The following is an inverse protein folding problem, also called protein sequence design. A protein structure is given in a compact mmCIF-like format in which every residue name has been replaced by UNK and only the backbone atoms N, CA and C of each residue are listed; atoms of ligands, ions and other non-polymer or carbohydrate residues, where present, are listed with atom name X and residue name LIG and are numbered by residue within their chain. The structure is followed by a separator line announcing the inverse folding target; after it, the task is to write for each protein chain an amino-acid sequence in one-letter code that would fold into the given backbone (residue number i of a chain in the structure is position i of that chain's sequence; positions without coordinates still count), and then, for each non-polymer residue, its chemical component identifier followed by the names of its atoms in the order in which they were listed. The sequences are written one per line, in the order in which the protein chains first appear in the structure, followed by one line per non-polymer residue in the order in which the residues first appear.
data_IF_913618421439
#
_entry.id   IF_913618421439
#
_cell.length_a   1.000
_cell.length_b   1.000
_cell.length_c   1.000
_cell.angle_alpha   90.00
_cell.angle_beta   90.00
_cell.angle_gamma   90.00
#
_symmetry.space_group_name_H-M   'P 1'
#
loop_
_entity.id
_entity.type
_entity.pdbx_description
1 polymer ?
#
# COMPACT_ATOMS: atom_id res chain seq x y z
N UNK A 1 28.83 -36.64 65.86
CA UNK A 1 29.13 -35.26 65.04
C UNK A 1 28.93 -35.90 63.64
N UNK A 2 27.58 -35.33 63.42
CA UNK A 2 26.83 -34.02 62.52
C UNK A 2 28.50 -33.77 61.58
N UNK A 3 27.90 -33.32 60.50
CA UNK A 3 26.42 -33.35 59.51
C UNK A 3 27.12 -33.25 57.97
N UNK A 4 25.58 -32.90 57.54
CA UNK A 4 25.88 -32.11 56.24
C UNK A 4 26.69 -31.88 55.10
N UNK A 5 26.91 -32.15 54.04
CA UNK A 5 26.98 -31.07 52.92
C UNK A 5 26.99 -31.66 51.80
N UNK A 6 25.64 -31.65 50.94
CA UNK A 6 24.61 -30.92 50.18
C UNK A 6 25.33 -31.00 48.65
N UNK A 7 24.52 -31.94 47.86
CA UNK A 7 24.06 -31.76 47.12
C UNK A 7 24.18 -30.57 45.69
N UNK A 8 24.96 -30.01 44.95
CA UNK A 8 24.69 -28.44 44.57
C UNK A 8 24.89 -29.11 42.51
N UNK A 9 23.84 -29.49 42.21
CA UNK A 9 23.27 -28.90 40.84
C UNK A 9 23.13 -27.71 39.97
N UNK A 10 23.89 -27.11 39.46
CA UNK A 10 23.61 -26.16 38.65
C UNK A 10 22.19 -26.04 38.03
N UNK A 11 21.72 -25.22 38.68
CA UNK A 11 19.91 -24.72 38.02
C UNK A 11 20.74 -22.95 37.56
N UNK A 12 20.77 -22.94 35.91
CA UNK A 12 20.62 -22.13 35.64
C UNK A 12 20.81 -21.61 34.32
N UNK A 13 20.29 -22.03 32.89
CA UNK A 13 20.77 -21.55 31.95
C UNK A 13 19.30 -21.84 30.75
N UNK A 14 18.02 -21.65 31.89
CA UNK A 14 17.20 -21.37 30.15
C UNK A 14 16.33 -19.99 30.72
N UNK A 15 16.76 -19.10 30.83
CA UNK A 15 15.77 -17.71 30.93
C UNK A 15 16.33 -16.50 29.27
N UNK A 16 17.00 -16.97 28.83
CA UNK A 16 17.68 -16.25 27.65
C UNK A 16 17.26 -15.99 26.03
N UNK A 17 16.63 -17.15 26.11
CA UNK A 17 16.02 -17.59 24.76
C UNK A 17 14.73 -16.86 24.69
N UNK A 18 13.83 -16.67 25.75
CA UNK A 18 12.40 -16.50 25.32
C UNK A 18 12.13 -15.13 25.56
N UNK A 19 13.26 -14.36 26.60
CA UNK A 19 13.36 -13.23 26.40
C UNK A 19 13.98 -12.34 24.92
N UNK A 20 15.25 -13.06 24.35
CA UNK A 20 15.39 -12.62 23.05
C UNK A 20 14.53 -13.09 21.66
N UNK A 21 13.72 -13.87 21.49
CA UNK A 21 12.35 -14.40 20.88
C UNK A 21 11.69 -12.69 20.92
N UNK A 22 11.04 -12.48 22.17
CA UNK A 22 10.08 -11.96 22.39
C UNK A 22 10.52 -10.35 21.96
N UNK A 23 11.69 -9.84 22.17
CA UNK A 23 12.47 -8.86 21.31
C UNK A 23 12.47 -8.67 20.55
N UNK A 24 12.84 -9.49 19.64
CA UNK A 24 13.14 -9.68 18.84
C UNK A 24 11.38 -9.34 17.57
N UNK A 25 10.64 -10.16 18.26
CA UNK A 25 9.33 -10.43 18.27
C UNK A 25 8.87 -8.72 17.62
N UNK A 26 9.06 -8.24 19.01
CA UNK A 26 8.55 -6.52 19.27
C UNK A 26 8.98 -5.53 18.18
N UNK A 27 10.66 -6.18 18.26
CA UNK A 27 11.43 -5.19 17.09
C UNK A 27 11.06 -5.24 15.85
N UNK A 28 10.58 -6.53 15.55
CA UNK A 28 9.77 -6.41 13.93
C UNK A 28 9.10 -5.63 13.70
N UNK A 29 7.60 -6.29 14.90
CA UNK A 29 6.83 -5.52 14.24
C UNK A 29 6.47 -3.90 14.50
N UNK A 30 7.06 -3.19 15.60
CA UNK A 30 7.70 -2.14 15.71
C UNK A 30 8.79 -1.78 14.45
N UNK A 31 9.27 -1.98 13.49
CA UNK A 31 9.72 -2.05 12.30
C UNK A 31 8.90 -1.82 10.71
N UNK A 32 7.84 -3.13 11.12
CA UNK A 32 6.76 -3.52 10.67
C UNK A 32 5.45 -1.79 10.37
N UNK A 33 5.31 -1.67 11.62
CA UNK A 33 4.03 -0.48 11.94
C UNK A 33 5.28 0.79 11.96
N UNK A 34 6.52 0.94 12.01
CA UNK A 34 7.26 2.14 11.44
C UNK A 34 6.98 2.39 9.86
N UNK A 35 7.84 1.03 8.90
CA UNK A 35 7.08 1.05 7.94
C UNK A 35 5.98 2.00 7.06
N UNK A 36 5.25 1.51 8.09
CA UNK A 36 3.66 1.75 7.49
C UNK A 36 3.02 3.32 7.35
N UNK A 37 3.53 3.89 8.65
CA UNK A 37 3.80 5.08 9.24
C UNK A 37 4.68 5.97 8.72
N UNK A 38 5.71 5.65 8.34
CA UNK A 38 6.72 6.75 7.78
C UNK A 38 7.49 6.63 6.69
N UNK A 39 7.17 5.79 6.13
CA UNK A 39 7.27 5.32 4.38
C UNK A 39 7.07 7.06 3.43
N UNK A 40 8.04 7.48 2.70
CA UNK A 40 8.28 8.42 2.55
C UNK A 40 7.38 8.19 0.83
N UNK A 41 6.76 7.23 0.72
CA UNK A 41 6.08 6.58 -0.47
C UNK A 41 5.10 7.92 -0.67
N UNK A 42 4.89 8.23 -2.03
CA UNK A 42 3.44 8.50 -2.28
C UNK A 42 2.75 8.13 -2.24
N UNK A 43 1.25 8.68 -1.91
CA UNK A 43 0.09 7.97 -2.60
C UNK A 43 -0.91 8.53 -2.75
N UNK A 44 -1.75 8.17 -3.55
CA UNK A 44 -2.67 8.92 -4.68
C UNK A 44 -3.99 8.64 -4.37
N UNK A 45 -5.18 8.93 -4.38
CA UNK A 45 -6.02 9.09 -4.23
C UNK A 45 -7.03 9.41 -5.79
N UNK A 46 -7.44 8.06 -6.68
CA UNK A 46 -8.31 7.91 -7.22
C UNK A 46 -9.37 8.14 -7.44
N UNK A 47 -10.19 8.69 -8.48
CA UNK A 47 -11.56 8.68 -8.44
C UNK A 47 -12.21 9.44 -9.43
N UNK A 48 -13.14 8.75 -9.71
CA UNK A 48 -13.86 8.93 -11.02
C UNK A 48 -15.30 10.12 -10.90
N UNK A 49 -15.52 10.64 -12.13
CA UNK A 49 -16.29 11.88 -11.90
C UNK A 49 -17.20 11.81 -13.46
N UNK A 50 -18.29 11.05 -13.10
CA UNK A 50 -19.20 10.31 -13.97
C UNK A 50 -19.51 11.61 -15.14
N UNK A 51 -19.78 12.56 -14.39
CA UNK A 51 -20.48 14.19 -14.79
C UNK A 51 -19.27 14.85 -15.48
N UNK A 52 -18.22 14.68 -15.58
CA UNK A 52 -17.44 15.13 -16.34
C UNK A 52 -16.49 14.56 -16.92
N UNK A 53 -17.22 13.24 -17.54
CA UNK A 53 -16.37 12.00 -18.08
C UNK A 53 -14.93 12.32 -18.08
N UNK A 54 -14.73 11.90 -16.72
CA UNK A 54 -12.85 12.06 -15.67
C UNK A 54 -12.86 10.52 -15.07
N UNK A 55 -11.78 10.56 -15.60
CA UNK A 55 -11.13 9.71 -13.96
C UNK A 55 -10.06 11.02 -13.26
N UNK A 56 -9.72 11.29 -12.20
CA UNK A 56 -8.34 12.28 -11.93
C UNK A 56 -7.96 11.27 -10.22
N UNK A 57 -7.26 11.90 -10.69
CA UNK A 57 -5.91 11.37 -9.02
C UNK A 57 -5.52 12.96 -8.14
N UNK A 58 -5.60 12.92 -7.15
CA UNK A 58 -4.82 13.52 -5.98
C UNK A 58 -3.54 13.18 -5.30
N UNK A 59 -2.42 13.83 -4.60
CA UNK A 59 -1.56 13.16 -4.00
C UNK A 59 -2.32 13.31 -2.89
N UNK A 60 -2.02 12.77 -1.67
CA UNK A 60 -2.40 12.51 -0.50
C UNK A 60 -1.64 13.67 0.23
N UNK A 61 -0.13 14.06 -0.47
CA UNK A 61 0.49 15.05 1.05
C UNK A 61 0.01 16.23 0.33
N UNK A 62 -0.62 16.81 -1.11
CA UNK A 62 -0.56 17.42 -1.55
C UNK A 62 -2.37 17.51 -2.87
N UNK A 63 -3.34 17.81 -1.85
CA UNK A 63 -4.84 17.44 -2.44
C UNK A 63 -4.90 18.17 -3.40
N UNK A 64 -4.03 18.32 -4.83
CA UNK A 64 -5.05 19.21 -5.87
C UNK A 64 -5.41 18.11 -6.96
N UNK A 65 -6.29 17.86 -7.27
CA UNK A 65 -7.13 17.03 -8.54
C UNK A 65 -6.40 17.55 -9.87
N UNK A 66 -6.44 16.11 -10.24
CA UNK A 66 -5.27 16.46 -11.11
C UNK A 66 -6.29 15.37 -12.75
N UNK A 67 -6.17 15.40 -14.02
CA UNK A 67 -6.34 14.65 -14.74
C UNK A 67 -5.62 13.15 -14.89
N UNK A 68 -6.45 12.18 -14.94
CA UNK A 68 -5.85 11.13 -15.17
C UNK A 68 -5.84 10.40 -16.77
N UNK A 69 -7.48 10.33 -16.47
CA UNK A 69 -8.17 9.74 -17.82
C UNK A 69 -9.20 10.71 -18.23
N UNK A 70 -9.36 10.98 -19.46
CA UNK A 70 -10.13 12.24 -19.53
C UNK A 70 -10.92 11.35 -21.32
N UNK A 71 -11.96 12.18 -21.87
CA UNK A 71 -13.05 11.76 -22.66
C UNK A 71 -12.33 11.80 -23.92
N UNK A 72 -11.21 12.37 -24.46
CA UNK A 72 -10.17 12.45 -25.73
C UNK A 72 -9.86 11.22 -25.15
N UNK A 73 -9.49 10.58 -24.49
CA UNK A 73 -8.97 8.69 -24.04
C UNK A 73 -10.31 7.90 -24.34
N UNK A 74 -11.32 8.14 -24.75
CA UNK A 74 -12.54 7.33 -24.63
C UNK A 74 -13.50 6.59 -23.83
N UNK A 75 -13.03 7.23 -22.54
CA UNK A 75 -14.01 7.39 -21.47
C UNK A 75 -14.69 8.31 -20.99
N UNK A 76 -16.55 8.03 -21.29
CA UNK A 76 -17.09 9.28 -21.35
C UNK A 76 -17.99 8.72 -19.85
N UNK A 77 -17.92 8.11 -19.44
CA UNK A 77 -19.55 7.85 -18.23
C UNK A 77 -18.48 7.20 -17.44
N UNK A 78 -17.56 7.12 -16.71
CA UNK A 78 -16.57 6.13 -15.95
C UNK A 78 -17.56 6.34 -14.14
N UNK A 79 -18.32 4.91 -14.00
CA UNK A 79 -18.82 4.79 -13.35
C UNK A 79 -18.46 4.12 -12.23
N UNK A 80 -17.86 3.55 -12.48
CA UNK A 80 -16.73 2.63 -10.80
C UNK A 80 -15.60 2.27 -11.40
N UNK A 81 -14.61 2.04 -10.56
CA UNK A 81 -13.29 2.01 -10.57
C UNK A 81 -12.34 0.97 -10.01
N UNK A 82 -11.39 0.03 -10.15
CA UNK A 82 -10.49 -0.90 -9.66
C UNK A 82 -8.92 -0.70 -9.87
N UNK A 83 -8.30 -0.65 -8.83
CA UNK A 83 -6.70 -0.53 -9.07
C UNK A 83 -6.40 -1.86 -9.27
N UNK A 84 -5.38 -2.10 -9.49
CA UNK A 84 -4.69 -3.71 -9.57
C UNK A 84 -3.30 -3.03 -9.14
N UNK A 85 -2.67 -3.58 -7.87
CA UNK A 85 -1.10 -2.70 -7.10
C UNK A 85 -0.22 -3.50 -7.52
N UNK A 86 -0.81 -4.91 -7.95
CA UNK A 86 0.93 -5.51 -8.91
C UNK A 86 0.76 -5.15 -9.91
N UNK A 87 0.32 -5.11 -11.05
CA UNK A 87 0.00 -5.19 -12.25
C UNK A 87 0.08 -3.53 -12.60
N UNK A 88 -0.23 -3.11 -11.96
CA UNK A 88 -0.17 -1.26 -11.87
C UNK A 88 -1.18 -1.06 -12.89
N UNK A 89 -2.58 -1.65 -12.72
CA UNK A 89 -3.64 -0.94 -14.00
C UNK A 89 -4.73 -0.61 -13.12
N UNK A 90 -5.18 0.23 -13.51
CA UNK A 90 -7.14 1.23 -13.33
C UNK A 90 -7.92 0.01 -14.38
N UNK A 91 -8.57 -0.30 -13.87
CA UNK A 91 -9.89 -0.66 -14.89
C UNK A 91 -10.94 0.52 -14.09
N UNK A 92 -12.08 0.70 -15.17
CA UNK A 92 -13.49 1.27 -15.54
C UNK A 92 -13.79 0.86 -15.91
N UNK A 93 -14.82 0.91 -15.12
CA UNK A 93 -16.71 0.33 -15.38
C UNK A 93 -17.02 1.73 -16.33
N UNK A 94 -17.01 1.80 -17.70
CA UNK A 94 -17.62 3.37 -18.22
C UNK A 94 -19.10 2.64 -18.95
N UNK A 95 -19.94 3.34 -19.09
CA UNK A 95 -21.57 3.13 -19.03
C UNK A 95 -21.80 3.17 -20.32
N UNK A 96 -21.18 4.47 -20.81
CA UNK A 96 -21.40 4.66 -22.60
C UNK A 96 -20.91 3.81 -23.52
N UNK A 97 -19.74 2.78 -22.56
CA UNK A 97 -19.04 1.67 -23.50
C UNK A 97 -20.21 0.76 -23.28
N UNK A 98 -20.67 0.39 -22.26
CA UNK A 98 -21.31 -0.61 -21.78
C UNK A 98 -20.18 -1.80 -21.41
N UNK A 99 -19.24 -2.00 -20.56
CA UNK A 99 -17.98 -2.60 -20.64
C UNK A 99 -16.67 -1.72 -19.65
N UNK A 100 -15.83 -2.59 -19.36
CA UNK A 100 -14.84 -2.61 -18.59
C UNK A 100 -13.79 -2.46 -19.18
N UNK A 101 -12.83 -1.56 -19.31
CA UNK A 101 -11.83 -0.84 -19.78
C UNK A 101 -10.58 -0.97 -18.86
N UNK A 102 -9.29 -1.15 -19.47
CA UNK A 102 -8.28 -1.00 -18.55
C UNK A 102 -7.20 0.31 -18.80
N UNK A 103 -6.33 0.66 -18.30
CA UNK A 103 -5.47 1.26 -18.39
C UNK A 103 -3.94 1.39 -17.88
N UNK A 104 -2.62 1.29 -18.36
CA UNK A 104 -1.62 0.98 -17.40
C UNK A 104 -1.55 2.15 -16.52
N UNK A 105 -0.94 2.09 -15.92
CA UNK A 105 -0.60 2.85 -14.49
C UNK A 105 1.10 3.53 -14.43
N UNK A 106 1.26 4.56 -14.56
CA UNK A 106 2.93 5.18 -14.54
C UNK A 106 2.66 5.99 -13.40
N UNK A 107 4.08 6.16 -12.29
CA UNK A 107 4.27 7.12 -11.79
C UNK A 107 5.71 7.89 -12.55
N UNK A 108 5.75 8.89 -12.40
CA UNK A 108 6.95 9.58 -13.32
C UNK A 108 7.76 9.79 -12.72
N UNK A 109 8.80 10.77 -12.45
CA UNK A 109 10.05 11.46 -11.83
C UNK A 109 9.43 12.43 -11.08
N UNK A 110 8.73 13.09 -11.50
CA UNK A 110 7.88 14.12 -10.85
C UNK A 110 6.67 13.69 -9.96
N UNK A 111 6.75 12.33 -9.88
CA UNK A 111 5.75 11.67 -8.92
C UNK A 111 3.98 11.90 -9.49
N UNK A 112 4.24 12.20 -10.88
CA UNK A 112 2.80 12.40 -11.35
C UNK A 112 2.36 11.44 -11.97
N UNK A 113 1.17 10.87 -11.34
CA UNK A 113 0.63 9.51 -11.98
C UNK A 113 0.05 9.88 -13.65
N UNK A 114 0.15 9.07 -14.24
CA UNK A 114 -0.21 9.16 -15.80
C UNK A 114 -0.46 7.74 -16.41
N UNK A 115 -1.12 7.27 -17.46
CA UNK A 115 -1.32 6.66 -17.93
C UNK A 115 -0.83 6.27 -19.93
N UNK A 116 -0.58 4.96 -19.72
CA UNK A 116 -0.05 4.64 -21.41
C UNK A 116 -1.23 5.00 -22.74
N UNK A 117 -2.30 5.74 -22.03
CA UNK A 117 -3.41 6.01 -23.32
C UNK A 117 -3.88 5.40 -23.90
N UNK A 118 -3.82 4.08 -23.72
CA UNK A 118 -4.12 2.85 -24.40
C UNK A 118 -4.81 2.46 -23.72
N UNK A 119 -6.45 1.70 -23.88
CA UNK A 119 -7.53 0.92 -23.62
C UNK A 119 -7.66 -0.54 -24.12
#
# INVERSE_FOLDING_TARGET
VLADAEMARPLGAAAGAWTTLLIAILASAAATVRANLVDGAERYLIASFPSLGQVQYARLRNPTWLPLITSALGVTTPQAIAVDHVNHRLFIYDAAIGGVVFYQLHVLDDRRLVTDGHR
#
